data_IF_312984989037
#
_entry.id   IF_312984989037
#
_cell.length_a   1.000
_cell.length_b   1.000
_cell.length_c   1.000
_cell.angle_alpha   90.00
_cell.angle_beta   90.00
_cell.angle_gamma   90.00
#
_symmetry.space_group_name_H-M   'P 1'
#
loop_
_entity.id
_entity.type
_entity.pdbx_description
1 polymer ?
#
# COMPACT_ATOMS: atom_id res chain seq x y z
N UNK A 1 11.36 1.21 -17.21
CA UNK A 1 10.48 -0.10 -18.06
C UNK A 1 9.50 -0.27 -17.46
N UNK A 2 8.05 -0.35 -17.96
CA UNK A 2 6.94 -1.02 -17.67
C UNK A 2 7.17 -2.44 -17.93
N UNK A 3 6.84 -3.17 -17.25
CA UNK A 3 6.97 -4.63 -17.63
C UNK A 3 5.50 -5.31 -17.78
N UNK A 4 4.64 -6.05 -18.78
CA UNK A 4 3.19 -6.62 -18.94
C UNK A 4 3.32 -7.23 -19.18
N UNK A 5 2.18 -7.90 -17.70
CA UNK A 5 1.71 -9.54 -17.34
C UNK A 5 0.71 -10.12 -19.16
N UNK A 6 1.89 -11.52 -19.44
CA UNK A 6 1.55 -11.78 -20.32
C UNK A 6 0.25 -12.39 -20.82
N UNK A 7 -1.00 -12.47 -20.14
CA UNK A 7 -2.41 -12.82 -20.35
C UNK A 7 -2.94 -11.61 -20.02
N UNK A 8 -2.72 -10.29 -19.57
CA UNK A 8 -3.89 -9.44 -19.44
C UNK A 8 -3.41 -8.50 -19.64
N UNK A 9 -1.81 -8.15 -20.50
CA UNK A 9 -1.28 -6.77 -20.34
C UNK A 9 -1.02 -5.44 -19.64
N UNK A 10 -1.93 -6.10 -18.70
CA UNK A 10 -1.38 -5.15 -17.34
C UNK A 10 -0.23 -4.13 -17.09
N UNK A 11 0.20 -3.14 -16.72
CA UNK A 11 1.52 -2.85 -16.16
C UNK A 11 2.17 -3.63 -14.71
N UNK A 12 3.13 -3.96 -14.65
CA UNK A 12 4.08 -5.02 -13.70
C UNK A 12 4.70 -4.49 -13.20
N UNK A 13 5.54 -4.87 -12.59
CA UNK A 13 6.84 -4.52 -12.35
C UNK A 13 7.79 -5.92 -12.65
N UNK A 14 9.17 -6.04 -13.00
CA UNK A 14 9.63 -7.31 -13.02
C UNK A 14 10.26 -7.72 -12.03
N UNK A 15 10.26 -7.04 -10.80
CA UNK A 15 10.70 -8.27 -9.84
C UNK A 15 9.05 -8.72 -8.83
N UNK A 16 8.01 -8.58 -9.76
CA UNK A 16 6.52 -8.79 -9.08
C UNK A 16 6.90 -10.67 -9.39
N UNK A 17 6.36 -11.31 -8.20
CA UNK A 17 6.37 -12.97 -8.40
C UNK A 17 5.16 -13.29 -8.99
N UNK A 18 4.00 -12.26 -8.78
CA UNK A 18 2.62 -12.50 -9.48
C UNK A 18 2.00 -11.27 -10.21
N UNK A 19 0.95 -11.36 -11.37
CA UNK A 19 0.01 -10.29 -12.10
C UNK A 19 -1.01 -10.04 -10.63
N UNK A 20 -0.76 -8.82 -10.65
CA UNK A 20 -2.36 -8.22 -9.36
C UNK A 20 -3.56 -7.88 -10.40
N UNK A 21 -3.52 -8.06 -11.08
CA UNK A 21 -4.40 -7.86 -12.06
C UNK A 21 -5.54 -9.11 -12.60
N UNK A 22 -4.47 -10.19 -13.02
CA UNK A 22 -5.01 -11.54 -13.32
C UNK A 22 -4.57 -12.98 -12.69
N UNK A 23 -3.69 -12.08 -11.12
CA UNK A 23 -3.69 -13.43 -10.67
C UNK A 23 -1.95 -14.38 -11.20
N UNK A 24 -1.87 -14.11 -12.57
CA UNK A 24 -0.83 -15.16 -13.04
C UNK A 24 0.17 -15.35 -12.55
N UNK A 25 1.09 -16.22 -11.65
CA UNK A 25 2.28 -17.23 -11.01
C UNK A 25 3.26 -16.54 -11.90
N UNK A 26 4.51 -15.48 -11.81
CA UNK A 26 5.51 -16.09 -12.51
C UNK A 26 6.48 -16.71 -12.28
N UNK A 27 6.67 -17.73 -11.41
CA UNK A 27 7.17 -18.39 -10.79
C UNK A 27 7.23 -19.99 -11.24
N UNK A 28 6.04 -20.18 -11.46
CA UNK A 28 6.02 -21.32 -12.28
C UNK A 28 5.62 -21.51 -13.57
N UNK A 29 5.20 -20.07 -14.19
CA UNK A 29 5.07 -20.00 -15.82
C UNK A 29 6.60 -19.92 -16.61
N UNK A 30 7.39 -19.37 -15.72
CA UNK A 30 8.85 -19.08 -16.56
C UNK A 30 8.90 -17.42 -16.26
N UNK A 31 10.40 -17.12 -15.88
CA UNK A 31 10.46 -15.65 -15.75
C UNK A 31 10.06 -14.70 -16.78
N UNK A 32 9.53 -13.87 -16.74
CA UNK A 32 8.98 -13.01 -17.55
C UNK A 32 10.72 -12.01 -18.25
N UNK A 33 10.96 -11.54 -19.36
CA UNK A 33 11.87 -11.23 -19.42
C UNK A 33 12.44 -9.69 -19.60
N UNK A 34 12.73 -8.72 -19.16
CA UNK A 34 13.05 -7.27 -18.49
C UNK A 34 11.92 -6.42 -19.70
N UNK A 35 11.90 -6.88 -20.49
CA UNK A 35 10.74 -6.08 -21.78
C UNK A 35 9.29 -6.88 -21.31
N UNK A 36 9.09 -8.12 -20.63
CA UNK A 36 7.50 -8.11 -20.45
C UNK A 36 7.16 -9.46 -21.17
N UNK A 37 8.20 -10.34 -21.93
CA UNK A 37 7.91 -11.08 -23.07
C UNK A 37 8.36 -12.76 -21.98
N UNK A 38 6.89 -13.32 -22.49
CA UNK A 38 7.50 -14.97 -21.45
C UNK A 38 8.49 -15.78 -22.49
N UNK A 39 9.56 -15.85 -21.37
CA UNK A 39 10.64 -16.72 -22.22
C UNK A 39 10.38 -18.16 -22.66
N UNK A 40 9.39 -18.93 -22.41
CA UNK A 40 9.31 -20.04 -22.97
C UNK A 40 8.24 -19.81 -23.71
N UNK A 41 7.81 -18.34 -24.20
CA UNK A 41 7.11 -18.35 -25.79
C UNK A 41 7.97 -17.51 -26.63
N UNK A 42 8.51 -17.19 -26.24
CA UNK A 42 10.29 -16.67 -26.99
C UNK A 42 10.58 -17.77 -27.52
N UNK A 43 11.09 -19.13 -26.27
CA UNK A 43 12.16 -20.43 -26.65
C UNK A 43 10.84 -20.90 -27.79
N UNK A 44 9.85 -21.19 -27.96
CA UNK A 44 8.88 -21.46 -28.97
C UNK A 44 8.60 -21.29 -30.24
N UNK A 45 8.70 -19.66 -30.27
CA UNK A 45 8.90 -18.75 -31.56
C UNK A 45 10.80 -19.11 -32.37
N UNK A 46 11.56 -19.18 -31.35
CA UNK A 46 12.80 -19.28 -32.02
C UNK A 46 13.09 -20.74 -32.51
N UNK A 47 12.42 -21.61 -31.64
CA UNK A 47 12.38 -22.78 -32.79
C UNK A 47 11.40 -22.80 -33.87
N UNK A 48 10.35 -22.03 -33.65
CA UNK A 48 9.44 -22.47 -34.94
C UNK A 48 9.80 -21.52 -36.62
N UNK A 49 10.83 -20.80 -35.43
CA UNK A 49 11.78 -19.92 -36.90
C UNK A 49 12.24 -20.82 -37.74
N UNK A 50 12.21 -20.99 -39.44
CA UNK A 50 12.59 -21.71 -40.52
C UNK A 50 13.97 -20.95 -41.18
N UNK A 51 14.05 -19.72 -40.78
CA UNK A 51 15.22 -18.52 -41.22
C UNK A 51 16.70 -19.29 -40.74
N UNK A 52 16.75 -19.13 -39.28
CA UNK A 52 17.68 -19.52 -38.62
C UNK A 52 18.20 -20.81 -38.56
N UNK A 53 19.63 -20.93 -38.86
CA UNK A 53 20.43 -22.22 -38.29
C UNK A 53 20.01 -22.62 -36.46
N UNK A 54 20.42 -24.30 -36.73
CA UNK A 54 20.29 -25.14 -35.35
C UNK A 54 21.37 -24.18 -34.06
N UNK A 55 22.19 -23.85 -34.70
CA UNK A 55 23.41 -23.58 -33.72
C UNK A 55 22.95 -21.91 -33.42
N UNK A 56 22.18 -21.46 -34.44
CA UNK A 56 21.33 -19.47 -33.84
C UNK A 56 20.33 -19.79 -33.35
N UNK A 57 19.75 -21.00 -33.21
CA UNK A 57 18.80 -20.87 -32.52
C UNK A 57 18.99 -21.67 -31.04
N UNK A 58 20.34 -22.43 -30.57
CA UNK A 58 20.69 -22.55 -29.44
C UNK A 58 20.74 -21.17 -28.63
N UNK A 59 21.97 -20.82 -29.55
CA UNK A 59 22.78 -19.40 -29.06
C UNK A 59 21.84 -17.98 -29.20
N UNK A 60 20.56 -18.02 -29.03
CA UNK A 60 19.17 -17.21 -29.22
C UNK A 60 18.55 -17.80 -28.21
N UNK A 61 18.34 -18.88 -27.90
CA UNK A 61 17.76 -19.42 -26.91
C UNK A 61 18.35 -19.03 -25.61
N UNK A 62 19.76 -19.41 -25.51
CA UNK A 62 20.66 -19.31 -23.95
C UNK A 62 20.65 -17.87 -24.09
N UNK A 63 20.75 -16.62 -24.59
CA UNK A 63 20.49 -15.31 -24.76
C UNK A 63 19.61 -14.24 -24.09
N UNK A 64 18.60 -15.33 -24.42
CA UNK A 64 16.64 -14.94 -23.84
C UNK A 64 17.20 -15.58 -22.39
N UNK A 65 17.58 -17.16 -21.86
CA UNK A 65 17.61 -17.56 -20.61
C UNK A 65 18.30 -16.79 -19.55
N UNK A 66 19.46 -16.48 -20.14
CA UNK A 66 20.53 -14.79 -19.76
C UNK A 66 19.88 -13.83 -19.64
N UNK A 67 18.37 -13.73 -19.95
CA UNK A 67 17.56 -12.54 -19.68
C UNK A 67 18.34 -11.10 -20.55
N UNK A 68 18.49 -11.61 -21.90
CA UNK A 68 19.01 -10.79 -22.64
C UNK A 68 17.61 -9.93 -23.39
N UNK A 69 17.69 -8.43 -23.98
CA UNK A 69 16.28 -7.99 -23.98
C UNK A 69 16.19 -8.68 -25.56
N UNK A 70 14.76 -9.33 -25.79
CA UNK A 70 14.12 -9.98 -27.04
C UNK A 70 14.46 -8.79 -28.04
N UNK A 71 13.66 -7.79 -27.77
CA UNK A 71 14.03 -6.32 -28.65
C UNK A 71 15.33 -6.03 -29.36
N UNK A 72 15.95 -6.31 -28.70
CA UNK A 72 17.20 -5.78 -29.04
C UNK A 72 17.86 -7.22 -29.79
N UNK A 73 17.70 -8.56 -29.85
CA UNK A 73 17.90 -9.39 -30.12
C UNK A 73 17.31 -9.48 -31.69
N UNK A 74 15.89 -8.76 -31.91
CA UNK A 74 15.49 -8.94 -33.10
C UNK A 74 14.17 -9.85 -33.17
N UNK A 75 14.05 -10.46 -32.20
CA UNK A 75 13.02 -11.83 -31.82
C UNK A 75 11.55 -11.32 -31.53
N UNK A 76 11.67 -9.79 -31.07
CA UNK A 76 9.76 -9.34 -30.64
C UNK A 76 9.98 -7.60 -31.26
N UNK A 77 8.80 -7.22 -31.40
CA UNK A 77 8.83 -5.78 -32.15
C UNK A 77 8.94 -4.72 -30.91
N UNK A 78 9.17 -3.23 -30.84
CA UNK A 78 9.18 -2.68 -29.94
C UNK A 78 7.18 -2.09 -30.07
N UNK A 79 7.11 -1.62 -29.37
CA UNK A 79 5.65 -1.35 -29.04
C UNK A 79 5.50 -0.04 -29.61
N UNK A 80 6.73 0.79 -29.76
CA UNK A 80 6.69 2.55 -30.25
C UNK A 80 6.59 2.77 -31.83
N UNK A 81 6.71 1.68 -32.58
CA UNK A 81 6.43 1.84 -33.85
C UNK A 81 4.55 2.09 -34.85
N UNK A 82 4.09 2.31 -33.34
CA UNK A 82 2.75 2.80 -33.59
C UNK A 82 2.29 4.30 -33.84
N UNK A 83 2.76 5.11 -35.24
CA UNK A 83 2.72 6.48 -35.03
C UNK A 83 2.54 7.42 -34.29
N UNK A 84 3.57 8.04 -34.38
CA UNK A 84 3.66 9.69 -34.43
C UNK A 84 2.76 10.77 -34.21
N UNK A 85 2.00 10.50 -33.95
CA UNK A 85 0.83 12.00 -34.47
C UNK A 85 0.15 12.71 -33.08
N UNK A 86 0.26 13.92 -32.44
CA UNK A 86 -0.10 14.74 -31.29
C UNK A 86 0.68 14.96 -30.01
N UNK A 87 1.31 16.00 -30.01
CA UNK A 87 1.79 16.47 -28.70
C UNK A 87 0.93 16.30 -27.39
N UNK A 88 1.66 15.92 -26.59
CA UNK A 88 0.87 16.29 -25.38
C UNK A 88 1.14 17.54 -25.09
N UNK A 89 0.50 18.13 -24.00
CA UNK A 89 0.28 19.67 -23.65
C UNK A 89 1.38 19.53 -22.53
N UNK A 90 2.37 20.77 -21.99
CA UNK A 90 3.41 20.79 -20.87
C UNK A 90 2.25 21.02 -19.37
N UNK A 91 2.00 20.34 -18.74
CA UNK A 91 1.87 20.02 -17.33
C UNK A 91 2.51 21.41 -16.53
N UNK A 92 1.09 22.61 -16.84
CA UNK A 92 0.73 23.92 -16.14
C UNK A 92 1.40 23.29 -14.68
N UNK A 93 2.13 24.94 -13.83
CA UNK A 93 2.53 24.93 -12.63
C UNK A 93 1.58 24.55 -11.59
N UNK A 94 1.73 23.41 -10.63
CA UNK A 94 1.09 23.08 -9.47
C UNK A 94 0.67 23.99 -8.85
N UNK A 95 -0.38 24.41 -8.28
CA UNK A 95 -1.15 25.49 -7.76
C UNK A 95 -0.94 24.89 -6.35
N UNK A 96 -0.90 25.89 -5.27
CA UNK A 96 -1.07 26.51 -3.88
C UNK A 96 -1.11 24.68 -2.86
N UNK A 97 -0.42 24.06 -1.98
CA UNK A 97 -0.77 23.89 -0.91
C UNK A 97 -1.85 24.43 0.09
N UNK A 98 -2.94 23.49 0.72
CA UNK A 98 -4.27 24.32 1.10
C UNK A 98 -5.49 22.64 1.09
N UNK A 99 -5.73 22.59 2.33
CA UNK A 99 -6.32 21.70 2.68
C UNK A 99 -6.85 20.27 2.59
N UNK A 100 -6.23 19.82 4.22
CA UNK A 100 -5.82 18.78 3.78
C UNK A 100 -6.81 17.03 3.35
N UNK A 101 -6.58 16.36 2.82
CA UNK A 101 -7.55 15.79 2.14
C UNK A 101 -8.32 14.51 3.37
N UNK A 102 -8.91 14.83 4.12
CA UNK A 102 -9.95 14.44 4.66
C UNK A 102 -10.32 12.69 3.90
N UNK A 103 -9.47 11.64 3.70
CA UNK A 103 -10.15 10.50 3.39
C UNK A 103 -10.75 10.03 4.06
N UNK A 104 -12.26 10.06 3.99
CA UNK A 104 -12.83 8.93 4.53
C UNK A 104 -13.39 7.70 4.40
N UNK A 105 -13.23 6.55 5.71
CA UNK A 105 -12.87 5.17 5.58
C UNK A 105 -13.80 4.13 4.34
N UNK A 106 -12.82 4.04 3.02
CA UNK A 106 -13.54 3.39 2.18
C UNK A 106 -12.85 2.43 2.77
N UNK A 107 -14.01 1.21 3.13
CA UNK A 107 -13.73 -0.20 3.74
C UNK A 107 -12.66 -0.94 2.92
N UNK A 108 -11.90 -1.49 2.40
CA UNK A 108 -11.02 -1.94 1.34
C UNK A 108 -11.24 -3.22 1.57
N UNK A 109 -11.84 -3.77 0.44
CA UNK A 109 -12.50 -5.19 0.74
C UNK A 109 -10.86 -6.20 0.82
N UNK A 110 -9.92 -5.86 0.78
CA UNK A 110 -8.73 -6.27 1.69
C UNK A 110 -8.59 -6.22 2.64
N UNK A 111 -8.74 -5.25 3.56
CA UNK A 111 -8.84 -5.01 5.08
C UNK A 111 -9.86 -5.83 5.81
N UNK A 112 -11.01 -5.28 4.98
CA UNK A 112 -11.94 -6.58 5.26
C UNK A 112 -11.65 -7.93 4.99
N UNK A 113 -11.18 -8.75 4.09
CA UNK A 113 -10.91 -9.97 4.54
C UNK A 113 -9.70 -10.23 5.05
N UNK A 114 -8.35 -9.39 5.64
CA UNK A 114 -7.27 -9.66 6.77
C UNK A 114 -7.92 -9.39 7.90
N UNK A 115 -8.80 -8.43 8.48
CA UNK A 115 -9.87 -8.44 9.57
C UNK A 115 -11.03 -9.87 9.52
N UNK A 116 -11.51 -10.32 8.24
CA UNK A 116 -12.14 -11.24 8.77
C UNK A 116 -11.47 -12.68 9.15
N UNK A 117 -10.16 -12.73 8.44
CA UNK A 117 -8.99 -13.75 8.33
C UNK A 117 -8.66 -14.36 9.95
N UNK A 118 -8.62 -13.00 10.93
CA UNK A 118 -8.02 -12.99 12.21
C UNK A 118 -9.04 -13.06 12.97
N UNK A 119 -10.18 -12.50 12.73
CA UNK A 119 -11.20 -12.45 13.96
C UNK A 119 -12.10 -13.39 14.02
N UNK A 120 -12.23 -14.80 12.82
CA UNK A 120 -12.67 -15.57 13.15
C UNK A 120 -12.77 -16.81 14.11
N UNK A 121 -11.67 -16.45 14.83
CA UNK A 121 -11.17 -17.13 16.02
C UNK A 121 -11.72 -16.82 17.11
N UNK A 122 -12.38 -15.65 16.95
CA UNK A 122 -12.32 -14.72 18.27
C UNK A 122 -13.89 -15.35 18.38
N UNK A 123 -14.47 -14.90 19.77
CA UNK A 123 -15.45 -14.81 20.48
C UNK A 123 -16.52 -13.63 19.84
N UNK A 124 -15.89 -12.35 19.90
CA UNK A 124 -16.51 -11.40 19.34
C UNK A 124 -16.60 -11.25 17.71
N UNK A 125 -16.48 -11.95 17.16
CA UNK A 125 -16.43 -12.70 15.72
C UNK A 125 -17.48 -13.35 16.30
N UNK A 126 -17.77 -14.40 16.36
CA UNK A 126 -19.15 -15.10 17.25
C UNK A 126 -20.60 -13.75 17.04
N UNK A 127 -20.17 -13.11 17.56
CA UNK A 127 -20.96 -11.90 18.22
C UNK A 127 -21.46 -10.82 16.81
N UNK A 128 -20.68 -10.85 15.94
CA UNK A 128 -21.16 -10.00 14.95
C UNK A 128 -21.60 -10.92 13.81
N UNK A 129 -21.00 -11.97 13.90
CA UNK A 129 -21.93 -13.46 12.90
C UNK A 129 -23.20 -13.34 13.39
N UNK A 130 -23.23 -13.31 14.34
CA UNK A 130 -25.09 -13.49 15.44
C UNK A 130 -26.17 -12.86 15.29
N UNK A 131 -25.30 -11.11 14.67
CA UNK A 131 -25.77 -10.16 14.37
C UNK A 131 -26.13 -9.43 16.02
N UNK A 132 -25.26 -9.61 16.88
CA UNK A 132 -25.24 -9.13 18.24
C UNK A 132 -24.49 -7.92 18.14
N UNK A 133 -23.46 -7.74 17.58
CA UNK A 133 -22.72 -6.48 17.25
C UNK A 133 -22.66 -6.40 15.69
N UNK A 134 -23.51 -4.52 15.72
CA UNK A 134 -23.31 -4.03 14.04
C UNK A 134 -22.34 -3.42 13.88
N UNK A 135 -21.17 -3.81 13.34
CA UNK A 135 -20.04 -3.05 13.11
C UNK A 135 -20.65 -2.09 11.72
N UNK A 136 -21.71 -2.12 11.30
CA UNK A 136 -22.19 -0.99 10.52
C UNK A 136 -23.08 0.04 11.29
N UNK A 137 -22.91 -0.15 12.38
CA UNK A 137 -23.74 1.12 13.12
C UNK A 137 -22.09 2.32 13.05
N UNK A 138 -23.73 3.67 12.97
CA UNK A 138 -22.80 4.87 13.10
C UNK A 138 -21.71 5.40 14.26
N UNK A 139 -22.01 4.57 15.18
CA UNK A 139 -20.84 4.77 16.31
C UNK A 139 -19.70 4.31 16.29
N UNK A 140 -19.43 2.35 15.47
CA UNK A 140 -18.20 2.16 15.36
C UNK A 140 -17.89 2.67 13.52
N UNK A 141 -18.76 3.99 12.87
CA UNK A 141 -17.95 4.27 11.74
C UNK A 141 -17.50 5.66 12.37
N UNK A 142 -18.05 6.04 13.05
CA UNK A 142 -17.63 7.27 13.79
C UNK A 142 -16.14 6.97 14.53
N UNK A 143 -15.94 6.31 15.31
CA UNK A 143 -14.81 5.41 16.14
C UNK A 143 -13.74 5.52 15.13
N UNK A 144 -13.85 4.53 14.05
CA UNK A 144 -12.88 4.02 12.81
C UNK A 144 -12.30 5.80 12.13
N UNK A 145 -13.56 6.35 12.08
CA UNK A 145 -12.74 7.94 11.21
C UNK A 145 -12.37 8.41 12.29
N UNK A 146 -12.36 8.63 13.35
CA UNK A 146 -11.04 9.40 14.61
C UNK A 146 -9.89 8.32 14.67
N UNK A 147 -9.82 6.98 14.33
CA UNK A 147 -9.13 6.58 14.28
C UNK A 147 -7.90 6.35 13.34
N UNK A 148 -8.80 7.13 11.89
CA UNK A 148 -8.06 7.57 10.65
C UNK A 148 -7.22 8.76 10.59
N UNK A 149 -8.19 9.54 11.32
CA UNK A 149 -7.54 10.93 11.85
C UNK A 149 -6.41 11.00 12.43
N UNK A 150 -6.58 9.77 13.60
CA UNK A 150 -5.13 9.99 14.23
C UNK A 150 -4.06 9.37 13.82
N UNK A 151 -4.35 8.43 12.63
CA UNK A 151 -3.33 7.53 12.02
C UNK A 151 -2.60 8.62 10.90
N UNK A 152 -3.41 10.03 10.29
CA UNK A 152 -2.83 11.08 9.14
C UNK A 152 -2.42 12.21 10.13
N UNK A 153 -2.56 12.44 11.06
CA UNK A 153 -1.57 12.69 12.01
C UNK A 153 0.04 12.46 12.11
N UNK A 154 -0.10 11.00 12.22
CA UNK A 154 1.17 10.71 12.14
C UNK A 154 2.15 10.55 10.98
N UNK A 155 1.20 10.32 9.99
CA UNK A 155 1.44 10.41 8.40
C UNK A 155 2.11 11.52 8.40
N UNK A 156 1.66 12.73 8.34
CA UNK A 156 2.07 14.34 8.17
C UNK A 156 3.01 15.13 9.27
N UNK A 157 2.96 14.45 10.17
CA UNK A 157 4.33 14.16 11.03
C UNK A 157 5.28 14.24 10.68
N UNK A 158 5.31 12.18 9.67
CA UNK A 158 6.40 11.41 9.40
C UNK A 158 6.71 12.66 8.38
N UNK A 159 6.21 13.21 7.09
CA UNK A 159 6.27 13.47 6.22
C UNK A 159 6.80 15.31 6.63
N UNK A 160 7.62 15.60 7.71
CA UNK A 160 7.56 17.17 7.84
C UNK A 160 7.03 17.84 7.92
N UNK A 161 5.45 17.67 8.51
CA UNK A 161 4.23 18.68 8.67
C UNK A 161 4.28 18.95 10.03
N UNK A 162 4.71 19.85 10.65
CA UNK A 162 5.17 20.23 12.26
C UNK A 162 3.43 21.18 12.27
N UNK A 163 2.17 20.33 12.32
CA UNK A 163 1.37 21.11 12.82
C UNK A 163 1.59 21.72 14.56
N UNK A 164 0.56 22.61 14.38
CA UNK A 164 1.01 23.50 15.75
C UNK A 164 0.18 22.10 17.21
N UNK A 165 1.12 21.33 16.89
CA UNK A 165 0.66 20.20 17.88
C UNK A 165 1.25 20.05 19.51
N UNK A 166 -0.05 20.13 20.70
CA UNK A 166 0.84 19.84 22.00
C UNK A 166 1.24 18.80 22.06
N UNK A 167 2.23 18.12 21.06
CA UNK A 167 2.64 17.22 21.70
C UNK A 167 4.18 17.68 21.56
N UNK A 168 4.75 17.34 22.54
CA UNK A 168 6.56 16.93 23.42
C UNK A 168 7.49 16.72 22.65
N UNK A 169 8.52 17.54 22.50
CA UNK A 169 9.99 17.48 21.81
C UNK A 169 10.26 16.18 21.91
N UNK A 170 9.92 15.24 22.99
CA UNK A 170 10.28 13.82 23.28
C UNK A 170 9.00 13.14 21.96
N UNK A 171 8.37 13.15 21.80
CA UNK A 171 6.95 12.30 21.03
C UNK A 171 7.44 12.58 19.74
N UNK A 172 7.48 13.67 19.76
CA UNK A 172 8.20 13.73 17.82
C UNK A 172 9.75 13.72 17.75
N UNK A 173 10.43 13.58 18.59
CA UNK A 173 11.71 12.68 18.01
C UNK A 173 11.21 11.11 18.26
N UNK A 174 9.96 10.05 18.59
CA UNK A 174 10.10 8.77 18.59
C UNK A 174 9.52 8.61 16.87
N UNK A 175 8.69 9.56 16.06
CA UNK A 175 8.56 9.91 14.88
C UNK A 175 9.21 9.95 14.14
N UNK A 176 9.85 8.42 13.41
CA UNK A 176 10.58 8.89 12.08
C UNK A 176 10.31 9.52 11.17
N UNK A 177 11.15 10.70 10.63
CA UNK A 177 11.00 11.39 9.47
C UNK A 177 11.49 10.96 8.46
N UNK A 178 10.72 10.85 7.06
CA UNK A 178 10.49 10.29 6.08
C UNK A 178 10.58 11.22 4.33
N UNK A 179 10.74 12.41 5.18
CA UNK A 179 10.83 13.69 4.19
C UNK A 179 12.44 13.36 3.69
N UNK A 180 12.35 13.55 2.33
CA UNK A 180 14.17 13.48 1.37
C UNK A 180 15.06 14.40 1.56
N UNK A 181 16.08 14.35 1.87
CA UNK A 181 16.85 15.19 1.48
C UNK A 181 16.74 16.69 0.89
N UNK A 182 16.75 17.79 0.70
CA UNK A 182 16.75 18.99 0.21
C UNK A 182 17.92 19.27 -0.74
N UNK A 183 18.71 19.09 -0.01
CA UNK A 183 20.57 19.76 -1.00
C UNK A 183 20.84 17.94 -1.95
N UNK A 184 21.75 17.90 -2.81
CA UNK A 184 21.84 16.82 -3.48
C UNK A 184 23.18 16.31 -2.46
N UNK A 185 24.08 17.45 -1.95
CA UNK A 185 24.85 17.23 -1.30
C UNK A 185 25.30 17.52 -0.02
N UNK A 186 25.95 16.65 1.09
CA UNK A 186 26.04 16.64 2.47
C UNK A 186 27.50 18.07 2.73
N UNK A 187 26.66 19.27 3.26
CA UNK A 187 26.98 20.10 3.69
C UNK A 187 28.64 20.30 4.49
N UNK A 188 28.91 19.02 4.79
CA UNK A 188 30.01 18.55 5.82
C UNK A 188 31.31 17.64 5.48
N UNK A 189 30.62 17.54 4.71
CA UNK A 189 31.53 16.57 3.88
C UNK A 189 31.87 16.63 1.93
N UNK A 190 30.96 17.32 1.70
CA UNK A 190 30.81 17.34 0.50
C UNK A 190 30.68 16.36 -0.42
N UNK A 191 30.03 15.06 -0.09
CA UNK A 191 29.80 14.20 -0.65
C UNK A 191 28.43 14.36 -1.36
N UNK A 192 28.31 13.79 -2.86
CA UNK A 192 26.84 13.15 -2.80
C UNK A 192 25.91 12.41 -2.39
N UNK A 193 24.55 13.31 -2.22
CA UNK A 193 23.97 12.28 -1.15
C UNK A 193 23.19 11.36 -1.94
N UNK A 194 22.59 11.61 -3.27
CA UNK A 194 22.05 10.75 -4.26
C UNK A 194 22.97 9.80 -4.66
N UNK A 195 24.20 9.79 -4.60
CA UNK A 195 25.28 8.66 -5.28
C UNK A 195 25.09 7.57 -3.84
N UNK A 196 24.60 7.71 -2.73
CA UNK A 196 23.90 6.54 -1.64
C UNK A 196 22.62 6.07 -1.61
N UNK A 197 21.78 6.76 -2.74
CA UNK A 197 20.35 6.34 -2.96
C UNK A 197 19.97 5.08 -2.35
N UNK A 198 20.64 4.06 -2.38
CA UNK A 198 21.01 2.68 -2.09
C UNK A 198 20.63 2.61 -0.35
N UNK A 199 21.39 3.26 0.23
CA UNK A 199 20.85 3.90 1.92
C UNK A 199 20.43 4.24 1.91
N UNK A 200 19.70 5.47 1.52
CA UNK A 200 18.08 6.27 1.36
C UNK A 200 17.46 5.64 1.37
N UNK A 201 17.30 4.92 0.44
CA UNK A 201 16.09 3.35 0.07
C UNK A 201 15.95 2.25 1.44
N UNK A 202 17.65 2.05 1.64
CA UNK A 202 17.57 1.10 2.93
C UNK A 202 16.72 1.97 4.60
N UNK A 203 17.07 2.83 4.39
CA UNK A 203 16.75 3.96 5.29
C UNK A 203 15.25 4.29 5.56
N UNK A 204 14.14 4.36 4.39
CA UNK A 204 13.02 4.77 3.98
C UNK A 204 12.38 3.57 4.40
N UNK A 205 13.01 2.47 3.94
CA UNK A 205 11.99 0.81 3.98
C UNK A 205 12.50 1.10 5.43
N UNK A 206 12.95 0.39 6.15
CA UNK A 206 13.57 0.63 7.71
C UNK A 206 12.08 0.97 8.31
N UNK A 207 12.71 2.33 8.20
CA UNK A 207 11.49 3.51 9.32
C UNK A 207 9.93 3.70 8.45
N UNK A 208 9.73 3.22 7.21
CA UNK A 208 8.14 3.42 6.56
C UNK A 208 7.91 2.59 7.54
N UNK A 209 8.39 0.95 7.67
CA UNK A 209 7.23 -0.17 8.81
C UNK A 209 7.06 0.38 10.02
N UNK A 210 8.10 1.20 11.10
CA UNK A 210 8.08 1.63 12.01
C UNK A 210 6.79 2.91 12.15
N UNK A 211 6.71 3.92 10.86
CA UNK A 211 5.59 4.62 10.53
C UNK A 211 3.98 4.07 10.58
N UNK A 212 4.46 3.00 10.02
CA UNK A 212 3.23 2.39 9.47
C UNK A 212 2.72 1.76 10.58
N UNK A 213 3.58 1.45 11.43
CA UNK A 213 3.29 0.27 12.90
C UNK A 213 2.57 1.48 13.61
N UNK A 214 2.95 3.09 13.94
CA UNK A 214 2.99 3.98 15.19
C UNK A 214 1.48 4.50 14.52
N UNK A 215 0.77 4.47 13.17
CA UNK A 215 0.01 4.79 12.49
C UNK A 215 -1.02 3.90 12.96
N UNK A 216 -1.03 2.51 12.90
CA UNK A 216 -1.78 1.53 13.39
C UNK A 216 -2.06 1.42 14.50
N UNK A 217 -1.26 1.65 15.60
CA UNK A 217 -1.00 1.44 17.64
C UNK A 217 -2.22 2.57 17.24
N UNK A 218 -1.88 4.09 16.81
CA UNK A 218 -2.46 5.75 16.95
C UNK A 218 -4.09 5.18 16.90
N UNK A 219 -4.14 5.13 15.39
CA UNK A 219 -5.90 4.83 14.97
C UNK A 219 -6.72 3.72 15.96
N UNK A 220 -6.13 2.62 16.06
CA UNK A 220 -6.65 1.68 16.89
C UNK A 220 -7.02 2.19 18.62
N UNK A 221 -5.82 2.79 18.77
CA UNK A 221 -6.43 3.39 20.07
C UNK A 221 -6.96 4.71 20.41
N UNK A 222 -7.02 5.15 19.32
CA UNK A 222 -8.61 6.32 19.47
C UNK A 222 -10.21 6.02 18.90
N UNK A 223 -9.90 4.36 17.99
CA UNK A 223 -10.94 4.21 17.85
C UNK A 223 -11.96 3.42 18.88
N UNK A 224 -10.88 2.45 19.70
CA UNK A 224 -10.97 1.54 20.54
C UNK A 224 -11.10 2.82 22.05
N UNK A 225 -10.81 3.53 22.38
CA UNK A 225 -11.28 4.08 23.42
C UNK A 225 -12.64 4.98 23.00
N UNK A 226 -12.77 5.55 22.05
CA UNK A 226 -14.16 6.06 21.46
C UNK A 226 -15.24 5.00 21.61
N UNK A 227 -15.28 4.01 21.06
CA UNK A 227 -16.12 2.78 21.44
C UNK A 227 -16.61 2.14 22.84
N UNK A 228 -15.03 2.44 23.42
CA UNK A 228 -15.35 2.02 24.90
C UNK A 228 -15.87 3.20 25.66
N UNK A 229 -15.67 4.31 25.47
CA UNK A 229 -16.69 5.80 25.98
C UNK A 229 -18.11 5.43 25.70
N UNK A 230 -18.31 5.27 24.51
CA UNK A 230 -19.86 5.09 23.79
C UNK A 230 -20.20 3.74 24.75
N UNK A 231 -20.05 2.80 25.11
CA UNK A 231 -20.45 1.61 25.98
C UNK A 231 -20.28 2.02 27.42
N UNK A 232 -19.49 2.24 28.34
CA UNK A 232 -19.34 3.17 29.56
C UNK A 232 -20.41 4.04 29.71
N UNK A 233 -20.89 4.70 28.94
CA UNK A 233 -22.60 5.93 28.70
C UNK A 233 -23.26 5.07 28.79
N UNK A 234 -22.90 4.27 28.13
CA UNK A 234 -24.43 3.40 27.44
C UNK A 234 -24.71 2.37 29.01
N UNK A 235 -23.76 2.53 29.87
CA UNK A 235 -23.92 1.26 31.16
C UNK A 235 -24.66 2.26 31.89
N UNK A 236 -23.72 3.41 32.19
CA UNK A 236 -23.69 4.03 33.33
C UNK A 236 -25.60 4.54 33.32
N UNK A 237 -25.92 5.11 31.72
CA UNK A 237 -26.89 5.23 32.00
C UNK A 237 -28.44 4.29 32.44
N UNK A 238 -28.27 2.57 31.90
CA UNK A 238 -28.67 1.43 32.32
C UNK A 238 -28.81 1.32 33.83
N UNK A 239 -27.68 1.48 34.61
CA UNK A 239 -27.41 1.58 35.88
C UNK A 239 -28.49 2.78 36.36
N UNK A 240 -28.84 3.74 36.06
CA UNK A 240 -29.74 4.69 37.09
C UNK A 240 -30.88 4.73 36.85
N UNK A 241 -31.26 4.32 35.41
CA UNK A 241 -32.82 3.83 35.00
C UNK A 241 -33.11 2.44 35.81
N UNK A 242 -32.09 1.41 36.10
CA UNK A 242 -32.45 0.56 37.11
C UNK A 242 -32.57 0.61 38.55
N UNK A 243 -31.88 1.78 38.94
CA UNK A 243 -31.80 2.41 40.75
C UNK A 243 -33.24 3.11 40.72
N UNK A 244 -33.70 4.06 39.52
CA UNK A 244 -35.02 4.66 39.34
C UNK A 244 -36.03 3.53 39.65
N UNK A 245 -36.31 2.36 38.70
CA UNK A 245 -36.97 1.14 38.67
C UNK A 245 -37.31 0.15 39.95
N UNK A 246 -36.10 0.22 40.71
CA UNK A 246 -35.96 -0.37 42.01
C UNK A 246 -36.75 0.69 43.05
N UNK A 247 -36.42 1.81 43.03
CA UNK A 247 -37.12 3.18 43.95
C UNK A 247 -38.48 3.22 43.20
N UNK A 248 -38.66 2.84 42.04
CA UNK A 248 -40.45 2.57 41.77
C UNK A 248 -40.97 1.68 42.51
N UNK A 249 -40.64 0.30 42.57
CA UNK A 249 -41.01 -0.51 43.13
C UNK A 249 -41.25 -0.99 44.71
N UNK A 250 -40.20 0.16 44.91
CA UNK A 250 -40.10 -0.28 46.51
C UNK A 250 -41.20 1.12 47.04
N UNK A 251 -41.57 1.43 46.59
CA UNK A 251 -42.82 2.36 46.50
C UNK A 251 -44.35 1.49 45.90
N UNK A 252 -44.28 0.36 45.74
CA UNK A 252 -45.75 -0.42 45.78
C UNK A 252 -45.98 -1.33 46.53
#
# INVERSE_FOLDING_TARGET
MAVYCPKCEAPTEATSKFCLQCGQDYETNGPITSTGHDVKALKESIRSRDDLSMADKFDLIAKVEDGSNPIELGIAASADDAEEEEAAPKPAPVAKEGEGSKVAMVSSPAAAAAVASVSQATDAWGMVMTGRVNISDPTFRAAMDLGMEASHHIHDISHGGIDETELTNEDLRAIPVLKPPKRSFCPKCGSDILSHSHLQWKKWREHSAEVVQLQAQAAMEAAIVQVASHYVGALDALEIKNKELEVQLDEL
#
